data_IF_631534991638
#
_entry.id   IF_631534991638
#
_cell.length_a   1.000
_cell.length_b   1.000
_cell.length_c   1.000
_cell.angle_alpha   90.00
_cell.angle_beta   90.00
_cell.angle_gamma   90.00
#
_symmetry.space_group_name_H-M   'P 1'
#
loop_
_entity.id
_entity.type
_entity.pdbx_description
1 polymer ?
#
# COMPACT_ATOMS: atom_id res chain seq x y z
N UNK A 1 8.43 5.17 -8.35
CA UNK A 1 7.23 4.92 -7.85
C UNK A 1 6.53 6.15 -7.92
N UNK A 2 6.88 8.01 -7.91
CA UNK A 2 6.36 9.33 -8.20
C UNK A 2 5.65 9.23 -9.47
N UNK A 3 6.69 9.05 -10.30
CA UNK A 3 5.99 8.84 -12.14
C UNK A 3 4.33 8.68 -11.98
N UNK A 4 4.98 6.87 -11.71
CA UNK A 4 3.43 6.59 -12.64
C UNK A 4 2.17 6.65 -11.11
N UNK A 5 2.78 6.88 -10.38
CA UNK A 5 1.39 6.99 -8.98
C UNK A 5 0.67 8.45 -9.53
N UNK A 6 1.32 9.66 -9.74
CA UNK A 6 1.16 10.61 -10.34
C UNK A 6 0.40 10.48 -11.66
N UNK A 7 0.77 9.42 -12.58
CA UNK A 7 0.03 9.40 -13.83
C UNK A 7 -1.50 8.56 -13.50
N UNK A 8 -1.42 7.87 -12.32
CA UNK A 8 -3.38 7.50 -12.09
C UNK A 8 -3.82 8.04 -11.30
N UNK A 9 -3.04 9.37 -10.70
CA UNK A 9 -4.42 10.29 -10.21
C UNK A 9 -4.43 11.49 -11.26
N UNK A 10 -3.26 11.71 -12.36
CA UNK A 10 -3.72 12.95 -13.16
C UNK A 10 -5.49 12.81 -13.67
N UNK A 11 -5.78 11.59 -14.62
CA UNK A 11 -7.11 11.63 -14.44
C UNK A 11 -8.22 11.83 -13.69
N UNK A 12 -7.99 11.43 -12.44
CA UNK A 12 -9.45 11.79 -11.65
C UNK A 12 -8.71 13.74 -11.29
N UNK A 13 -7.50 13.95 -10.84
CA UNK A 13 -7.58 15.46 -11.16
C UNK A 13 -8.41 16.31 -12.05
N UNK A 14 -7.79 15.63 -13.29
CA UNK A 14 -7.88 16.14 -14.24
C UNK A 14 -9.58 16.46 -14.74
N UNK A 15 -10.27 15.61 -14.42
CA UNK A 15 -11.82 15.76 -14.38
C UNK A 15 -12.34 16.68 -13.49
N UNK A 16 -11.64 16.00 -12.21
CA UNK A 16 -12.15 17.08 -10.89
C UNK A 16 -12.00 18.97 -11.38
N UNK A 17 -11.34 19.19 -12.44
CA UNK A 17 -10.39 20.16 -12.31
C UNK A 17 -11.32 20.72 -13.66
N UNK A 18 -11.49 20.41 -15.01
CA UNK A 18 -12.06 20.69 -16.03
C UNK A 18 -13.88 20.51 -16.12
N UNK A 19 -14.16 19.84 -15.17
CA UNK A 19 -15.71 19.45 -15.22
C UNK A 19 -16.68 20.19 -14.09
N UNK A 20 -17.14 21.22 -14.09
CA UNK A 20 -17.96 22.24 -13.33
C UNK A 20 -19.54 21.32 -12.89
N UNK A 21 -19.09 19.98 -13.19
CA UNK A 21 -20.69 19.49 -12.88
C UNK A 21 -20.05 17.85 -12.39
N UNK A 22 -18.47 17.65 -12.23
CA UNK A 22 -17.89 16.85 -11.99
C UNK A 22 -18.15 16.70 -9.97
N UNK A 23 -18.67 15.25 -9.78
CA UNK A 23 -18.89 14.90 -7.92
C UNK A 23 -17.82 15.62 -7.05
N UNK A 24 -17.71 16.40 -6.59
CA UNK A 24 -16.30 17.00 -5.51
C UNK A 24 -16.32 15.95 -4.51
N UNK A 25 -17.41 14.96 -4.34
CA UNK A 25 -16.73 13.53 -3.32
C UNK A 25 -15.89 12.26 -3.86
N UNK A 26 -15.19 12.42 -3.56
CA UNK A 26 -13.46 11.46 -4.04
C UNK A 26 -14.12 10.06 -3.78
N UNK A 27 -14.76 9.93 -3.09
CA UNK A 27 -15.84 8.49 -3.04
C UNK A 27 -16.41 7.95 -4.02
N UNK A 28 -17.03 8.89 -4.84
CA UNK A 28 -17.66 8.59 -6.48
C UNK A 28 -16.17 8.41 -7.12
N UNK A 29 -15.08 8.55 -7.23
CA UNK A 29 -14.38 8.10 -8.15
C UNK A 29 -13.47 7.03 -7.37
N UNK A 30 -14.01 6.45 -5.95
CA UNK A 30 -13.35 4.87 -5.31
C UNK A 30 -13.99 4.12 -5.77
N UNK A 31 -14.68 3.61 -6.48
CA UNK A 31 -15.72 3.07 -7.12
C UNK A 31 -15.46 2.63 -8.56
N UNK A 32 -15.39 3.34 -9.28
CA UNK A 32 -14.36 2.93 -10.49
C UNK A 32 -13.29 2.97 -10.45
N UNK A 33 -12.34 3.37 -9.52
CA UNK A 33 -11.43 2.77 -9.16
C UNK A 33 -10.89 1.18 -8.80
N UNK A 34 -11.93 1.03 -8.05
CA UNK A 34 -12.05 -0.53 -7.08
C UNK A 34 -12.48 -1.93 -8.46
N UNK A 35 -13.34 -1.39 -9.35
CA UNK A 35 -13.82 -2.04 -10.88
C UNK A 35 -12.61 -2.10 -11.37
N UNK A 36 -11.92 -0.70 -11.75
CA UNK A 36 -10.73 -0.85 -12.86
C UNK A 36 -9.54 -1.76 -12.18
N UNK A 37 -9.33 -1.99 -10.82
CA UNK A 37 -8.28 -2.75 -10.63
C UNK A 37 -8.54 -4.44 -10.53
N UNK A 38 -10.05 -4.58 -10.07
CA UNK A 38 -10.83 -5.93 -10.48
C UNK A 38 -10.39 -6.38 -11.84
N UNK A 39 -11.23 -5.68 -12.40
CA UNK A 39 -10.90 -5.77 -14.57
C UNK A 39 -9.54 -5.79 -14.86
N UNK A 40 -8.67 -5.31 -14.15
CA UNK A 40 -6.98 -5.59 -14.62
C UNK A 40 -6.40 -6.94 -14.29
N UNK A 41 -7.34 -7.44 -12.66
CA UNK A 41 -6.42 -8.27 -11.76
C UNK A 41 -7.24 -9.62 -12.93
N UNK A 42 -8.13 -9.37 -13.13
CA UNK A 42 -9.19 -10.27 -13.84
C UNK A 42 -8.45 -10.97 -15.50
N UNK A 43 -8.39 -9.53 -15.74
CA UNK A 43 -7.28 -9.88 -16.96
C UNK A 43 -5.70 -10.07 -17.22
N UNK A 44 -5.22 -10.03 -16.39
CA UNK A 44 -3.82 -10.74 -15.55
C UNK A 44 -4.36 -11.85 -15.37
N UNK A 45 -4.86 -12.31 -14.37
CA UNK A 45 -5.19 -13.79 -14.44
C UNK A 45 -5.29 -14.86 -15.32
N UNK A 46 -6.17 -14.17 -16.51
CA UNK A 46 -6.64 -14.95 -17.90
C UNK A 46 -5.21 -14.85 -18.65
N UNK A 47 -4.80 -13.65 -19.08
CA UNK A 47 -3.30 -13.91 -19.54
C UNK A 47 -2.33 -14.80 -18.86
N UNK A 48 -2.49 -14.86 -18.05
CA UNK A 48 -1.38 -15.30 -17.16
C UNK A 48 -1.63 -17.28 -17.10
N UNK A 49 -3.11 -17.76 -16.70
CA UNK A 49 -3.35 -18.96 -17.23
C UNK A 49 -3.34 -19.30 -18.55
N UNK A 50 -3.91 -18.41 -19.51
CA UNK A 50 -3.27 -17.96 -21.09
C UNK A 50 -2.10 -18.73 -21.99
N UNK A 51 -1.12 -17.76 -21.09
CA UNK A 51 0.31 -18.47 -20.92
C UNK A 51 1.19 -19.27 -20.29
N UNK A 52 0.23 -19.58 -19.18
CA UNK A 52 0.50 -21.10 -18.59
C UNK A 52 0.51 -22.18 -18.63
N UNK A 53 -0.24 -22.43 -20.14
CA UNK A 53 -1.12 -23.57 -20.48
C UNK A 53 -0.80 -24.92 -19.60
N UNK A 54 0.06 -25.25 -19.54
CA UNK A 54 1.11 -26.71 -19.08
C UNK A 54 1.34 -27.07 -17.94
N UNK A 55 1.79 -25.65 -16.89
CA UNK A 55 2.30 -25.92 -15.71
C UNK A 55 1.71 -24.60 -14.96
N UNK A 56 0.39 -25.16 -14.52
CA UNK A 56 0.01 -24.01 -13.65
C UNK A 56 0.32 -24.47 -12.08
N UNK A 57 1.51 -23.80 -11.50
CA UNK A 57 2.02 -23.87 -10.07
C UNK A 57 1.31 -22.69 -9.67
N UNK A 58 0.25 -22.29 -8.76
CA UNK A 58 -0.54 -21.49 -8.10
C UNK A 58 -0.96 -22.76 -6.72
N UNK A 59 0.44 -22.64 -5.85
CA UNK A 59 -0.05 -23.35 -4.54
C UNK A 59 -1.45 -22.36 -3.73
N UNK A 60 -2.44 -23.52 -3.44
CA UNK A 60 -3.47 -22.91 -2.89
C UNK A 60 -3.01 -22.35 -1.47
N UNK A 61 -1.55 -22.63 -1.00
CA UNK A 61 -1.23 -22.29 0.49
C UNK A 61 -1.20 -20.91 0.36
N UNK A 62 -0.45 -20.38 -0.94
CA UNK A 62 -0.08 -19.54 -0.84
C UNK A 62 -1.16 -18.28 -1.48
N UNK A 63 -2.83 -18.61 -2.11
CA UNK A 63 -3.98 -17.71 -2.53
C UNK A 63 -4.55 -17.12 -0.71
N UNK A 64 -4.33 -17.98 0.56
CA UNK A 64 -4.94 -17.55 1.91
C UNK A 64 -4.04 -16.41 2.01
N UNK A 65 -3.29 -15.93 2.38
CA UNK A 65 -2.46 -14.93 2.74
C UNK A 65 -2.11 -13.90 1.60
N UNK A 66 -2.31 -14.19 0.44
CA UNK A 66 -2.56 -13.08 -1.14
C UNK A 66 -3.92 -12.90 -1.12
N UNK A 67 -4.86 -13.39 -0.66
CA UNK A 67 -6.46 -12.91 -0.65
C UNK A 67 -6.52 -12.06 0.85
N UNK A 68 -6.02 -12.07 1.64
CA UNK A 68 -5.75 -11.21 3.00
C UNK A 68 -4.85 -10.19 2.67
N UNK A 69 -4.05 -10.36 2.22
CA UNK A 69 -2.97 -8.79 1.31
C UNK A 69 -4.14 -7.89 1.11
N UNK A 70 -4.36 -8.80 0.28
CA UNK A 70 -5.31 -7.78 -0.78
C UNK A 70 -6.26 -6.92 -0.08
N UNK A 71 -6.86 -7.75 0.11
CA UNK A 71 -7.95 -6.95 1.77
C UNK A 71 -7.74 -6.01 2.39
N UNK A 72 -6.21 -6.39 2.80
CA UNK A 72 -5.83 -5.43 3.56
C UNK A 72 -5.04 -3.91 2.73
N UNK A 73 -4.58 -4.16 1.93
CA UNK A 73 -3.88 -3.37 0.71
C UNK A 73 -5.12 -2.46 0.23
N UNK A 74 -6.55 -3.00 0.28
CA UNK A 74 -7.74 -2.22 -0.92
C UNK A 74 -8.38 -0.83 0.79
N UNK A 75 -8.56 -2.05 1.74
CA UNK A 75 -8.94 -1.34 2.79
C UNK A 75 -7.38 0.24 3.14
N UNK A 76 -6.35 -0.03 3.11
CA UNK A 76 -5.58 0.94 2.95
C UNK A 76 -5.53 1.98 1.79
N UNK A 77 -5.75 1.73 0.82
CA UNK A 77 -6.19 2.47 -0.39
C UNK A 77 -7.70 3.42 -0.52
N UNK A 78 -8.51 2.98 0.36
CA UNK A 78 -9.74 3.88 1.10
C UNK A 78 -9.13 4.80 1.57
N UNK A 79 -8.67 4.33 2.64
CA UNK A 79 -8.00 5.55 3.78
C UNK A 79 -7.09 6.58 3.41
N UNK A 80 -5.93 5.75 2.02
CA UNK A 80 -5.43 6.60 1.50
C UNK A 80 -6.31 7.71 0.69
N UNK A 81 -7.30 7.25 -0.14
CA UNK A 81 -7.98 8.48 -0.77
C UNK A 81 -8.68 9.69 0.05
N UNK A 82 -9.24 8.99 1.64
CA UNK A 82 -10.29 10.04 2.29
C UNK A 82 -8.85 10.78 3.06
N UNK A 83 -7.91 10.42 3.22
CA UNK A 83 -6.58 11.44 3.75
C UNK A 83 -6.12 12.42 2.74
N UNK A 84 -6.12 11.96 0.99
CA UNK A 84 -6.13 12.94 0.14
C UNK A 84 -7.14 14.32 0.28
N UNK A 85 -8.43 13.61 -0.06
CA UNK A 85 -9.55 14.79 0.50
C UNK A 85 -9.10 15.76 1.49
N UNK A 86 -9.21 15.29 2.57
CA UNK A 86 -8.81 15.84 3.98
C UNK A 86 -7.77 16.86 3.69
N UNK A 87 -6.30 16.30 3.43
CA UNK A 87 -4.97 16.90 3.66
C UNK A 87 -4.69 17.51 2.39
N UNK A 88 -5.14 16.98 1.16
CA UNK A 88 -4.08 17.33 0.33
C UNK A 88 -3.34 15.90 -0.19
N UNK A 89 -2.84 15.94 -1.52
CA UNK A 89 -2.22 14.59 -1.81
C UNK A 89 -0.66 14.67 -1.21
N UNK A 90 -0.48 15.97 -1.35
CA UNK A 90 1.17 16.61 -0.97
C UNK A 90 1.53 16.11 0.58
N UNK A 91 0.82 16.30 1.49
CA UNK A 91 1.05 15.79 2.72
C UNK A 91 0.66 14.37 2.89
N UNK A 92 -0.45 13.65 2.54
CA UNK A 92 -0.94 12.38 2.57
C UNK A 92 0.12 11.63 2.23
N UNK A 93 0.61 11.57 1.16
CA UNK A 93 1.76 10.82 0.55
C UNK A 93 2.67 10.60 1.50
N UNK A 94 3.32 11.23 1.88
CA UNK A 94 4.56 10.84 3.03
C UNK A 94 4.36 9.87 4.56
N UNK A 95 2.84 10.66 4.88
CA UNK A 95 2.40 9.69 5.63
C UNK A 95 2.05 8.53 5.84
N UNK A 96 1.41 8.12 4.39
CA UNK A 96 0.97 6.54 4.00
C UNK A 96 2.51 5.95 3.97
N UNK A 97 3.25 6.83 3.64
CA UNK A 97 4.56 5.65 2.92
C UNK A 97 5.46 5.16 4.30
N UNK A 98 5.09 6.26 5.51
CA UNK A 98 5.90 5.93 6.26
C UNK A 98 5.26 5.25 7.81
N UNK A 99 3.57 5.17 7.68
CA UNK A 99 3.08 4.52 8.75
C UNK A 99 3.63 2.85 8.49
N UNK A 100 3.50 2.12 7.20
CA UNK A 100 3.86 0.68 7.16
C UNK A 100 4.92 0.41 7.41
N UNK A 101 6.05 1.18 7.32
CA UNK A 101 7.47 1.39 8.16
C UNK A 101 7.39 1.40 9.41
N UNK A 102 7.04 1.97 10.31
CA UNK A 102 7.24 2.30 11.80
C UNK A 102 6.03 1.19 11.99
N UNK A 103 5.05 0.52 11.67
CA UNK A 103 3.94 -0.60 12.27
C UNK A 103 4.80 -1.50 12.13
N UNK A 104 5.49 -1.85 11.09
CA UNK A 104 6.55 -3.44 10.62
C UNK A 104 7.50 -3.27 11.41
N UNK A 105 8.37 -2.21 11.89
CA UNK A 105 9.40 -2.07 13.07
C UNK A 105 8.89 -2.38 14.53
N UNK A 106 7.82 -1.59 14.44
CA UNK A 106 7.37 -2.04 15.85
C UNK A 106 6.89 -3.59 16.01
N UNK A 107 6.08 -4.13 15.11
CA UNK A 107 5.80 -5.65 15.13
C UNK A 107 6.97 -6.67 15.56
N UNK A 108 8.22 -6.03 14.54
CA UNK A 108 8.71 -6.85 14.30
C UNK A 108 9.60 -6.90 16.19
N UNK A 109 9.94 -5.33 16.54
CA UNK A 109 10.51 -5.79 17.73
C UNK A 109 9.26 -6.41 19.20
N UNK A 110 8.23 -6.30 18.88
CA UNK A 110 7.47 -6.69 19.55
C UNK A 110 7.01 -8.57 19.36
N UNK A 111 6.76 -8.89 18.34
CA UNK A 111 6.88 -10.27 17.73
C UNK A 111 8.46 -11.24 17.84
N UNK A 112 9.22 -10.66 17.00
CA UNK A 112 10.71 -11.36 16.91
C UNK A 112 11.35 -10.92 17.87
N UNK A 113 11.30 -10.12 19.20
CA UNK A 113 12.32 -9.81 20.27
C UNK A 113 13.38 -9.82 20.03
N UNK A 114 14.07 -9.36 18.54
CA UNK A 114 15.02 -8.95 18.44
C UNK A 114 16.06 -8.05 19.01
N UNK A 115 15.82 -7.67 19.84
CA UNK A 115 16.54 -6.13 20.40
C UNK A 115 16.66 -6.78 22.08
N UNK A 116 17.45 -7.90 22.07
CA UNK A 116 18.21 -7.94 23.28
C UNK A 116 19.00 -6.83 23.68
N UNK A 117 18.36 -5.79 24.13
CA UNK A 117 20.11 -4.64 24.69
C UNK A 117 20.65 -5.08 25.62
N UNK A 118 21.95 -5.43 25.27
CA UNK A 118 22.69 -6.00 25.58
C UNK A 118 23.37 -4.44 26.40
N UNK A 119 23.48 -3.84 27.00
CA UNK A 119 23.93 -2.56 27.27
C UNK A 119 25.32 -2.90 28.01
N UNK A 120 26.33 -2.70 27.09
CA UNK A 120 27.46 -2.50 27.27
C UNK A 120 28.14 -1.59 27.91
N UNK A 121 27.90 -1.66 29.23
CA UNK A 121 28.32 -0.66 30.69
C UNK A 121 29.53 -1.09 30.65
N UNK A 122 30.80 -1.70 29.83
CA UNK A 122 31.74 -1.77 30.08
C UNK A 122 33.12 -0.97 29.39
N UNK A 123 32.63 -0.17 28.05
CA UNK A 123 33.31 1.00 27.69
C UNK A 123 33.65 2.17 28.17
N UNK A 124 32.46 2.27 29.34
CA UNK A 124 32.91 4.07 29.80
C UNK A 124 33.90 4.08 31.44
N UNK A 125 33.72 2.69 32.09
CA UNK A 125 34.51 2.46 32.80
C UNK A 125 36.26 2.44 32.79
N UNK A 126 36.49 1.80 31.67
CA UNK A 126 37.64 2.06 31.04
C UNK A 126 38.87 3.41 30.42
N UNK A 127 37.87 4.00 30.25
CA UNK A 127 38.51 5.34 29.93
C UNK A 127 38.59 6.52 31.10
N UNK A 128 38.08 6.19 32.42
CA UNK A 128 38.18 7.12 33.66
C UNK A 128 39.18 6.49 34.55
N UNK A 129 39.73 5.41 34.27
CA UNK A 129 41.14 5.00 35.40
C UNK A 129 42.66 5.15 34.43
#
# INVERSE_FOLDING_TARGET
LGILHGLMMTPIAYIQDNDSNASPDVLDYVFPHFCAVFFSSTVYFIAYCVWMRDRIHAPAELILPSATYGILWCTGMILWFISNHLLSQTVSFPITTRLPSTIGVLLDVVFFKDIKVSYSFRNLQQNLI
#
